data_IF_476129015420
#
_entry.id   IF_476129015420
#
_cell.length_a   1.000
_cell.length_b   1.000
_cell.length_c   1.000
_cell.angle_alpha   90.00
_cell.angle_beta   90.00
_cell.angle_gamma   90.00
#
_symmetry.space_group_name_H-M   'P 1'
#
loop_
_entity.id
_entity.type
_entity.pdbx_description
1 polymer ?
#
# COMPACT_ATOMS: atom_id res chain seq x y z
N UNK A 1 12.90 -17.45 16.56
CA UNK A 1 11.76 -18.50 16.92
C UNK A 1 11.73 -19.10 18.33
N UNK A 2 12.37 -19.46 19.07
CA UNK A 2 12.34 -20.05 19.89
C UNK A 2 11.40 -19.47 21.68
N UNK A 3 11.76 -17.93 21.57
CA UNK A 3 10.71 -17.34 22.44
C UNK A 3 9.52 -16.88 22.09
N UNK A 4 9.15 -16.94 20.98
CA UNK A 4 7.13 -17.54 20.09
C UNK A 4 7.27 -18.54 20.64
N UNK A 5 8.17 -19.43 20.07
CA UNK A 5 7.06 -21.01 20.05
C UNK A 5 7.09 -22.12 21.48
N UNK A 6 8.35 -21.48 22.42
CA UNK A 6 8.42 -22.25 23.78
C UNK A 6 8.11 -21.16 25.14
N UNK A 7 8.45 -19.95 24.81
CA UNK A 7 8.27 -19.15 26.19
C UNK A 7 6.80 -18.98 27.09
N UNK A 8 5.66 -19.31 27.53
CA UNK A 8 4.58 -19.09 27.76
C UNK A 8 4.40 -17.53 28.12
N UNK A 9 5.26 -16.90 28.73
CA UNK A 9 5.51 -15.29 29.27
C UNK A 9 5.38 -14.75 27.90
N UNK A 10 5.60 -15.28 26.38
CA UNK A 10 5.43 -14.35 25.64
C UNK A 10 4.35 -13.71 25.58
N UNK A 11 4.54 -12.35 24.81
CA UNK A 11 3.05 -11.73 24.43
C UNK A 11 2.95 -12.49 22.69
N UNK A 12 3.52 -12.88 22.10
CA UNK A 12 3.49 -13.63 21.18
C UNK A 12 2.92 -14.90 21.18
N UNK A 13 3.44 -16.12 22.39
CA UNK A 13 3.03 -17.15 22.63
C UNK A 13 1.63 -17.74 22.19
N UNK A 14 0.57 -17.06 22.47
CA UNK A 14 -0.86 -17.89 22.25
C UNK A 14 -1.47 -17.57 20.27
N UNK A 15 -0.19 -16.89 20.18
CA UNK A 15 -0.12 -16.79 18.36
C UNK A 15 0.46 -17.87 17.72
N UNK A 16 1.81 -18.62 18.62
CA UNK A 16 2.50 -19.18 18.01
C UNK A 16 2.66 -21.19 18.61
N UNK A 17 3.63 -21.00 20.04
CA UNK A 17 2.98 -21.87 21.15
C UNK A 17 2.13 -22.44 21.33
N UNK A 18 0.93 -21.67 21.73
CA UNK A 18 -0.22 -21.25 22.35
C UNK A 18 -1.03 -22.32 21.05
N UNK A 19 -0.64 -22.16 19.94
CA UNK A 19 -1.20 -23.00 19.05
C UNK A 19 -1.38 -24.51 18.44
N UNK A 20 -0.21 -25.02 19.29
CA UNK A 20 0.74 -26.09 18.72
C UNK A 20 2.02 -26.21 17.79
N UNK A 21 2.12 -24.41 17.87
CA UNK A 21 3.67 -24.09 16.58
C UNK A 21 4.77 -24.72 16.77
N UNK A 22 5.47 -25.81 16.44
CA UNK A 22 6.62 -26.22 16.59
C UNK A 22 7.93 -25.69 15.93
N UNK A 23 9.26 -25.88 16.51
CA UNK A 23 10.25 -25.90 16.00
C UNK A 23 10.91 -27.07 15.39
N UNK A 24 11.19 -27.60 14.18
CA UNK A 24 12.14 -29.13 13.95
C UNK A 24 13.06 -29.12 14.87
N UNK A 25 13.40 -30.17 15.32
CA UNK A 25 14.10 -30.53 16.52
C UNK A 25 15.49 -30.39 15.83
N UNK A 26 16.07 -30.76 15.04
CA UNK A 26 17.40 -30.15 13.89
C UNK A 26 17.09 -28.75 14.66
N UNK A 27 17.01 -27.50 13.98
CA UNK A 27 17.04 -26.31 14.46
C UNK A 27 16.80 -25.92 15.60
N UNK A 28 16.03 -26.84 16.66
CA UNK A 28 15.83 -26.70 18.48
C UNK A 28 17.14 -26.46 19.03
N UNK A 29 17.76 -27.96 18.33
CA UNK A 29 19.28 -28.72 19.25
C UNK A 29 20.29 -28.15 18.48
N UNK A 30 20.31 -27.89 17.29
CA UNK A 30 21.44 -27.06 16.65
C UNK A 30 21.52 -26.01 15.85
N UNK A 31 21.91 -25.06 16.01
CA UNK A 31 21.75 -23.39 15.45
C UNK A 31 22.46 -23.54 14.55
N UNK A 32 23.39 -23.94 14.21
CA UNK A 32 24.55 -24.15 12.95
C UNK A 32 23.82 -24.84 11.67
N UNK A 33 23.00 -26.21 11.92
CA UNK A 33 22.00 -26.33 11.19
C UNK A 33 21.21 -25.48 10.60
N UNK A 34 20.78 -24.73 11.30
CA UNK A 34 19.49 -23.49 10.98
C UNK A 34 20.34 -22.80 10.57
N UNK A 35 21.77 -21.82 10.74
CA UNK A 35 22.24 -20.93 10.01
C UNK A 35 23.00 -21.46 9.02
N UNK A 36 23.09 -22.67 8.59
CA UNK A 36 23.32 -23.62 7.14
C UNK A 36 22.57 -23.55 6.27
N UNK A 37 21.31 -24.08 6.50
CA UNK A 37 19.82 -23.97 5.77
C UNK A 37 20.01 -22.00 5.58
N UNK A 38 20.20 -21.23 6.52
CA UNK A 38 19.26 -19.93 6.25
C UNK A 38 20.62 -18.75 5.00
N UNK A 39 21.70 -19.74 5.32
CA UNK A 39 22.79 -19.00 4.09
C UNK A 39 22.30 -20.03 3.05
N UNK A 40 22.11 -20.64 3.05
CA UNK A 40 21.89 -21.80 1.39
C UNK A 40 20.35 -21.54 0.82
N UNK A 41 19.77 -20.57 2.01
CA UNK A 41 18.36 -20.54 1.13
C UNK A 41 18.00 -19.35 1.39
N UNK A 42 18.84 -18.54 0.54
CA UNK A 42 18.68 -16.83 0.29
C UNK A 42 18.41 -16.09 1.25
N UNK A 43 19.08 -16.23 2.77
CA UNK A 43 18.68 -15.33 3.91
C UNK A 43 19.81 -13.60 3.03
N UNK A 44 19.50 -13.02 3.67
CA UNK A 44 20.07 -11.41 3.27
C UNK A 44 19.34 -10.27 4.72
N UNK A 45 20.25 -9.24 4.88
CA UNK A 45 20.10 -8.19 5.35
C UNK A 45 18.36 -7.93 5.14
N UNK A 46 17.66 -7.56 5.52
CA UNK A 46 15.97 -6.72 5.81
C UNK A 46 15.57 -8.47 5.53
N UNK A 47 15.71 -9.17 5.45
CA UNK A 47 14.41 -10.32 5.15
C UNK A 47 14.56 -11.12 6.96
N UNK A 48 13.04 -11.64 6.92
CA UNK A 48 12.38 -12.14 8.05
C UNK A 48 12.12 -13.34 7.71
N UNK A 49 12.35 -14.55 8.67
CA UNK A 49 12.08 -15.62 8.25
C UNK A 49 10.12 -15.72 8.21
N UNK A 50 9.60 -16.36 7.56
CA UNK A 50 8.40 -16.60 7.64
C UNK A 50 8.05 -17.96 7.25
N UNK A 51 6.53 -18.40 7.18
CA UNK A 51 6.05 -20.05 7.30
C UNK A 51 5.09 -19.74 6.36
N UNK A 52 5.37 -20.51 4.88
CA UNK A 52 4.67 -21.05 3.67
C UNK A 52 3.42 -21.10 4.49
N UNK A 53 3.50 -22.45 5.08
CA UNK A 53 1.99 -22.50 5.99
C UNK A 53 1.70 -22.21 6.81
N UNK A 54 1.13 -21.34 7.11
CA UNK A 54 0.71 -20.57 8.08
C UNK A 54 0.70 -21.31 9.93
N UNK A 55 -0.10 -22.42 9.29
CA UNK A 55 -0.07 -23.04 10.62
C UNK A 55 0.73 -24.11 10.84
N UNK A 56 1.80 -24.19 9.85
CA UNK A 56 2.81 -25.75 9.93
C UNK A 56 3.96 -25.25 10.86
N UNK A 57 4.84 -25.80 11.16
CA UNK A 57 5.86 -25.39 12.36
C UNK A 57 6.85 -25.06 11.19
N UNK A 58 7.90 -24.26 12.29
CA UNK A 58 8.99 -23.73 11.44
C UNK A 58 10.24 -25.29 10.82
N UNK A 59 10.43 -25.14 9.73
CA UNK A 59 11.80 -26.23 9.18
C UNK A 59 12.15 -25.73 8.10
N UNK A 60 13.09 -26.71 7.19
CA UNK A 60 13.50 -26.15 5.95
C UNK A 60 12.18 -26.34 4.80
N UNK A 61 11.37 -27.15 5.09
CA UNK A 61 9.91 -27.39 4.00
C UNK A 61 9.45 -26.12 4.36
N UNK A 62 8.93 -26.07 5.26
CA UNK A 62 7.93 -24.79 5.81
C UNK A 62 8.48 -23.02 5.73
N UNK A 63 9.88 -22.90 5.86
CA UNK A 63 10.13 -21.47 6.04
C UNK A 63 10.49 -21.05 4.56
N UNK A 64 10.80 -19.88 4.61
CA UNK A 64 11.40 -19.11 3.57
C UNK A 64 11.68 -17.58 4.15
N UNK A 65 12.57 -16.79 3.20
CA UNK A 65 13.14 -15.58 3.53
C UNK A 65 12.21 -14.58 2.90
N UNK A 66 11.61 -13.47 3.64
CA UNK A 66 10.70 -12.63 2.77
C UNK A 66 10.96 -11.16 3.65
N UNK A 67 10.63 -10.03 2.48
CA UNK A 67 10.90 -9.04 3.32
C UNK A 67 9.54 -8.80 3.94
N UNK A 68 9.79 -7.44 4.97
CA UNK A 68 8.97 -7.19 5.94
C UNK A 68 7.29 -6.97 5.10
N UNK A 69 7.28 -6.33 3.61
CA UNK A 69 6.45 -5.75 2.22
C UNK A 69 5.67 -6.98 2.29
N UNK A 70 6.58 -8.27 1.92
CA UNK A 70 5.78 -9.66 1.33
C UNK A 70 5.20 -10.15 2.81
N UNK A 71 5.23 -9.85 3.85
CA UNK A 71 4.54 -10.58 4.83
C UNK A 71 3.69 -9.85 5.25
N UNK A 72 3.41 -8.43 4.78
CA UNK A 72 2.50 -7.50 4.87
C UNK A 72 1.38 -7.69 3.88
N UNK A 73 1.73 -8.10 2.75
CA UNK A 73 1.29 -8.15 1.48
C UNK A 73 0.35 -9.41 1.53
N UNK A 74 1.34 -11.10 2.32
CA UNK A 74 0.16 -12.03 2.33
C UNK A 74 -0.58 -12.20 3.45
N UNK A 75 -1.16 -11.27 4.36
CA UNK A 75 -2.25 -11.19 5.56
C UNK A 75 -3.64 -11.59 4.55
N UNK A 76 -3.79 -12.11 5.33
CA UNK A 76 -6.21 -12.25 4.91
C UNK A 76 -6.63 -11.53 5.07
N UNK A 77 -6.44 -10.54 5.88
CA UNK A 77 -7.39 -9.29 6.13
C UNK A 77 -7.17 -8.17 4.98
N UNK A 78 -5.96 -8.21 3.99
CA UNK A 78 -5.65 -7.05 3.10
C UNK A 78 -7.09 -7.40 2.03
N UNK A 79 -7.26 -5.88 1.71
CA UNK A 79 -8.23 -6.02 0.64
C UNK A 79 -7.61 -6.23 -0.45
N UNK A 80 -8.62 -7.44 -1.24
CA UNK A 80 -7.64 -8.45 -2.51
C UNK A 80 -9.00 -7.63 -3.30
N UNK A 81 -8.26 -7.09 -4.94
CA UNK A 81 -8.91 -7.07 -5.97
C UNK A 81 -8.68 -7.77 -6.78
N UNK A 82 -9.53 -8.09 -7.63
CA UNK A 82 -9.52 -8.90 -8.87
C UNK A 82 -9.53 -7.91 -10.32
N UNK A 83 -8.69 -7.84 -11.28
CA UNK A 83 -8.33 -6.77 -12.51
C UNK A 83 -7.92 -8.06 -13.66
N UNK A 84 -8.69 -7.96 -14.08
CA UNK A 84 -8.13 -8.61 -15.90
C UNK A 84 -7.37 -9.83 -15.39
N UNK A 85 -8.54 -11.04 -14.66
CA UNK A 85 -8.31 -11.96 -13.77
C UNK A 85 -6.92 -12.37 -13.14
N UNK A 86 -6.19 -10.94 -12.30
CA UNK A 86 -5.48 -10.94 -11.99
C UNK A 86 -5.90 -10.83 -10.33
N UNK A 87 -5.93 -11.59 -9.11
CA UNK A 87 -6.23 -10.96 -7.67
C UNK A 87 -5.01 -10.41 -7.08
N UNK A 88 -5.10 -9.47 -6.67
CA UNK A 88 -3.79 -8.50 -6.00
C UNK A 88 -4.60 -7.84 -4.70
N UNK A 89 -3.16 -7.63 -4.02
CA UNK A 89 -3.88 -6.54 -2.93
C UNK A 89 -3.85 -5.18 -3.12
N UNK A 90 -4.25 -4.16 -2.81
CA UNK A 90 -4.69 -3.16 -2.85
C UNK A 90 -3.09 -1.92 -3.07
N UNK A 91 -2.23 -2.49 -2.22
CA UNK A 91 -0.84 -2.29 -2.41
C UNK A 91 -0.15 -2.55 -3.48
N UNK A 92 -0.64 -3.52 -4.19
CA UNK A 92 0.03 -4.18 -4.92
C UNK A 92 -0.37 -3.44 -6.79
N UNK A 93 -1.33 -3.63 -6.63
CA UNK A 93 -2.05 -2.41 -7.57
C UNK A 93 -1.68 -1.32 -7.17
N UNK A 94 -2.01 -0.39 -6.74
CA UNK A 94 -1.12 1.01 -6.13
C UNK A 94 0.25 0.89 -6.85
N UNK A 95 1.40 0.00 -6.83
CA UNK A 95 2.91 -0.33 -7.25
C UNK A 95 2.35 -0.22 -9.29
N UNK A 96 1.31 -0.72 -9.43
CA UNK A 96 0.75 -0.75 -11.16
C UNK A 96 -0.20 0.69 -11.55
N UNK A 97 -0.31 1.14 -10.88
CA UNK A 97 -1.28 2.44 -11.27
C UNK A 97 -0.93 3.72 -10.72
N UNK A 98 -1.55 4.72 -11.42
CA UNK A 98 -1.19 6.25 -10.54
C UNK A 98 -1.99 6.28 -9.55
N UNK A 99 -2.32 5.57 -9.18
CA UNK A 99 -3.32 5.53 -7.62
C UNK A 99 -2.64 5.15 -6.52
N UNK A 100 -2.87 5.65 -5.44
CA UNK A 100 -2.62 5.05 -4.18
C UNK A 100 -3.48 4.12 -4.10
N UNK A 101 -3.29 3.16 -2.66
CA UNK A 101 -3.98 1.86 -2.43
C UNK A 101 -5.37 2.43 -1.94
N UNK A 102 -5.25 3.68 -0.89
CA UNK A 102 -6.37 4.30 -0.66
C UNK A 102 -7.23 5.16 -1.19
N UNK A 103 -6.53 5.73 -2.48
CA UNK A 103 -7.50 5.81 -3.72
C UNK A 103 -7.82 4.69 -4.41
N UNK A 104 -7.65 4.12 -4.88
CA UNK A 104 -8.05 2.77 -5.31
C UNK A 104 -9.77 2.35 -4.26
N UNK A 105 -9.10 2.37 -3.21
CA UNK A 105 -10.68 1.89 -2.28
C UNK A 105 -11.37 2.98 -2.68
N UNK A 106 -11.47 4.12 -2.54
CA UNK A 106 -12.48 5.06 -2.51
C UNK A 106 -13.01 4.97 -3.48
N UNK A 107 -12.53 4.67 -4.62
CA UNK A 107 -13.08 4.35 -6.12
C UNK A 107 -14.61 3.41 -6.30
N UNK A 108 -13.42 2.52 -5.39
CA UNK A 108 -14.63 1.24 -5.66
C UNK A 108 -15.23 1.70 -4.36
N UNK A 109 -15.33 2.17 -3.33
CA UNK A 109 -16.20 1.56 -2.27
C UNK A 109 -17.02 3.27 -2.19
N UNK A 110 -16.26 4.15 -2.59
CA UNK A 110 -17.52 5.52 -2.53
C UNK A 110 -17.68 5.86 -3.53
N UNK A 111 -17.37 5.65 -4.38
CA UNK A 111 -17.23 6.46 -6.15
C UNK A 111 -18.37 5.27 -7.25
N UNK A 112 -18.15 4.12 -6.64
CA UNK A 112 -18.55 2.79 -7.52
C UNK A 112 -18.09 2.33 -8.21
N UNK A 113 -16.73 2.56 -8.52
CA UNK A 113 -15.97 2.31 -10.02
C UNK A 113 -15.75 0.78 -10.19
N UNK A 114 -15.93 0.18 -11.05
CA UNK A 114 -15.62 -0.65 -11.70
C UNK A 114 -14.10 -1.61 -10.71
N UNK A 115 -13.76 -2.35 -11.23
CA UNK A 115 -12.33 -2.86 -10.28
C UNK A 115 -11.44 -1.77 -11.31
N UNK A 116 -11.49 -2.55 -12.89
CA UNK A 116 -10.77 -2.34 -14.05
C UNK A 116 -10.70 0.02 -13.78
N UNK A 117 -11.97 0.28 -13.40
CA UNK A 117 -11.48 1.85 -13.58
C UNK A 117 -11.24 2.51 -12.22
N UNK A 118 -11.43 1.31 -10.94
CA UNK A 118 -10.82 2.13 -10.26
C UNK A 118 -9.08 1.83 -9.97
N UNK A 119 -8.38 0.72 -10.57
CA UNK A 119 -7.35 0.60 -11.31
C UNK A 119 -6.50 1.59 -12.14
N UNK A 120 -7.11 1.41 -13.28
CA UNK A 120 -6.67 2.33 -14.51
C UNK A 120 -6.94 3.04 -15.53
N UNK A 121 -8.53 3.42 -14.73
CA UNK A 121 -9.21 4.11 -15.43
C UNK A 121 -9.01 5.66 -14.89
N UNK A 122 -9.59 6.57 -15.98
CA UNK A 122 -9.20 8.37 -15.94
C UNK A 122 -9.13 8.62 -14.48
N UNK A 123 -8.17 9.79 -13.91
CA UNK A 123 -8.15 10.64 -12.67
C UNK A 123 -8.86 12.21 -13.09
N UNK A 124 -9.89 12.01 -12.98
CA UNK A 124 -10.69 13.93 -13.37
C UNK A 124 -10.21 14.93 -12.91
N UNK A 125 -8.79 14.21 -11.40
CA UNK A 125 -8.42 15.61 -10.19
C UNK A 125 -7.43 16.16 -11.44
N UNK A 126 -6.64 15.24 -12.36
CA UNK A 126 -5.34 15.18 -12.77
C UNK A 126 -5.81 16.13 -14.56
N UNK A 127 -6.47 17.61 -14.24
CA UNK A 127 -6.62 18.18 -15.46
C UNK A 127 -5.58 18.87 -15.65
N UNK A 128 -4.75 18.71 -17.10
CA UNK A 128 -4.01 19.86 -17.45
C UNK A 128 -4.36 20.70 -18.44
N UNK A 129 -3.95 21.97 -18.10
CA UNK A 129 -3.84 23.13 -18.18
C UNK A 129 -2.44 23.87 -19.21
N UNK A 130 -2.62 24.04 -20.01
CA UNK A 130 -1.69 24.90 -20.82
C UNK A 130 -1.72 26.37 -20.79
N UNK A 131 -0.72 27.27 -20.39
CA UNK A 131 -0.77 28.73 -20.37
C UNK A 131 0.70 29.25 -21.00
N UNK A 132 0.88 29.81 -21.97
CA UNK A 132 2.15 30.34 -22.19
C UNK A 132 2.91 29.49 -22.51
N UNK A 133 2.27 28.02 -23.28
CA UNK A 133 3.35 27.23 -23.54
C UNK A 133 4.43 26.18 -22.26
N UNK A 134 3.48 26.69 -21.18
CA UNK A 134 3.68 25.71 -19.93
C UNK A 134 2.40 24.67 -19.60
N UNK A 135 2.69 23.42 -19.62
CA UNK A 135 1.79 22.45 -19.54
C UNK A 135 1.68 22.10 -17.98
N UNK A 136 0.80 22.06 -16.93
CA UNK A 136 0.54 21.51 -15.41
C UNK A 136 -0.77 21.49 -15.28
N UNK A 137 -0.74 20.44 -14.11
CA UNK A 137 -2.09 20.31 -13.48
C UNK A 137 -3.30 21.24 -12.91
N UNK A 138 -4.38 21.20 -12.70
CA UNK A 138 -4.60 22.12 -12.09
C UNK A 138 -4.27 22.43 -10.69
N UNK A 139 -4.12 21.44 -9.91
CA UNK A 139 -3.24 21.62 -8.68
C UNK A 139 -1.74 22.12 -8.74
N UNK A 140 -1.43 21.68 -9.75
CA UNK A 140 -0.03 22.38 -9.66
C UNK A 140 0.16 24.09 -9.97
N UNK A 141 -0.75 24.38 -10.54
CA UNK A 141 -1.30 25.74 -11.21
C UNK A 141 -1.93 26.99 -9.78
N UNK A 142 -2.77 26.00 -8.94
CA UNK A 142 -2.94 26.37 -7.73
C UNK A 142 -1.79 26.77 -6.81
N UNK A 143 -1.19 26.02 -6.96
CA UNK A 143 0.54 26.38 -5.74
C UNK A 143 0.88 27.07 -6.67
N UNK A 144 1.26 27.51 -7.77
CA UNK A 144 2.15 28.10 -8.48
C UNK A 144 1.06 29.52 -8.28
N UNK A 145 -0.03 30.07 -8.39
CA UNK A 145 -0.92 31.36 -8.21
C UNK A 145 -0.90 31.07 -6.73
N UNK A 146 -0.63 30.30 -5.51
CA UNK A 146 -0.82 30.37 -4.24
C UNK A 146 -2.25 30.83 -3.74
N UNK A 147 -3.05 29.81 -4.48
CA UNK A 147 -4.88 29.42 -4.28
C UNK A 147 -4.86 28.57 -3.40
N UNK A 148 -6.09 28.32 -2.55
CA UNK A 148 -6.13 27.09 -1.96
C UNK A 148 -6.39 25.70 -2.50
N UNK A 149 -6.10 24.62 -2.23
CA UNK A 149 -6.00 23.41 -2.73
C UNK A 149 -7.21 23.17 -3.20
N UNK A 150 -7.73 22.57 -4.44
CA UNK A 150 -8.69 22.85 -5.39
C UNK A 150 -9.58 23.75 -6.05
N UNK A 151 -9.15 24.80 -5.67
CA UNK A 151 -10.04 26.27 -6.33
C UNK A 151 -9.76 25.76 -7.63
N UNK A 152 -8.66 25.91 -8.79
CA UNK A 152 -9.09 25.96 -10.13
C UNK A 152 -10.14 24.49 -11.12
N UNK A 153 -9.95 23.29 -9.70
CA UNK A 153 -10.35 22.41 -10.37
C UNK A 153 -12.02 22.56 -10.12
N UNK A 154 -12.60 23.37 -8.80
CA UNK A 154 -13.74 23.81 -8.66
C UNK A 154 -14.30 24.39 -9.65
N UNK A 155 -13.85 25.73 -10.15
CA UNK A 155 -13.59 26.40 -11.00
C UNK A 155 -14.46 25.79 -12.40
N UNK A 156 -13.41 24.63 -12.84
CA UNK A 156 -13.75 23.98 -13.98
C UNK A 156 -14.56 23.00 -14.11
N UNK A 157 -15.16 22.72 -12.93
CA UNK A 157 -16.18 21.66 -12.18
C UNK A 157 -17.84 22.84 -12.63
N UNK A 158 -17.57 23.59 -12.74
CA UNK A 158 -18.41 24.84 -12.87
C UNK A 158 -18.67 25.34 -14.03
N UNK A 159 -17.62 24.97 -14.79
CA UNK A 159 -17.85 25.25 -16.47
C UNK A 159 -17.46 26.14 -16.91
N UNK A 160 -15.95 26.96 -15.87
CA UNK A 160 -15.50 28.00 -16.14
C UNK A 160 -14.33 27.81 -17.36
N UNK A 161 -13.84 28.54 -18.02
CA UNK A 161 -12.98 28.18 -19.13
C UNK A 161 -11.56 27.82 -18.05
N UNK A 162 -11.03 26.66 -18.66
CA UNK A 162 -9.44 26.09 -17.74
C UNK A 162 -8.29 26.94 -17.82
N UNK A 163 -8.63 28.34 -18.63
CA UNK A 163 -7.51 29.16 -18.37
C UNK A 163 -7.90 30.46 -17.65
N UNK A 164 -9.12 30.68 -17.92
CA UNK A 164 -9.70 31.60 -16.80
C UNK A 164 -9.90 31.01 -15.47
N UNK A 165 -9.96 29.74 -15.40
CA UNK A 165 -10.46 29.23 -13.92
C UNK A 165 -8.83 29.26 -13.16
N UNK A 166 -7.38 29.23 -13.91
CA UNK A 166 -5.97 29.62 -13.19
C UNK A 166 -5.92 31.16 -13.11
N UNK A 167 -6.55 31.87 -14.30
CA UNK A 167 -6.15 33.57 -13.90
C UNK A 167 -6.72 34.26 -13.14
N UNK A 168 -7.98 33.97 -13.31
CA UNK A 168 -8.89 35.37 -12.04
C UNK A 168 -8.49 34.59 -10.82
N UNK A 169 -8.01 35.85 -9.75
CA UNK A 169 -7.42 35.81 -8.37
C UNK A 169 -9.20 35.70 -7.61
N UNK A 170 -8.41 34.56 -6.88
CA UNK A 170 -9.99 34.55 -5.76
C UNK A 170 -10.45 35.76 -5.28
N UNK A 171 -11.51 35.46 -5.05
CA UNK A 171 -12.03 36.91 -3.95
C UNK A 171 -11.46 36.62 -3.06
N UNK A 172 -10.97 38.46 -2.35
CA UNK A 172 -10.82 37.87 -0.74
C UNK A 172 -11.90 38.05 -0.13
N UNK A 173 -12.10 36.71 0.92
CA UNK A 173 -12.89 36.15 2.04
C UNK A 173 -12.52 37.05 3.27
N UNK A 174 -13.42 37.61 3.72
CA UNK A 174 -13.12 38.42 5.45
C UNK A 174 -13.18 36.81 5.94
N UNK A 175 -12.05 35.84 5.81
CA UNK A 175 -11.70 35.33 7.16
C UNK A 175 -11.81 35.54 8.42
N UNK A 176 -12.94 35.92 9.46
CA UNK A 176 -12.60 36.17 10.91
C UNK A 176 -12.76 35.19 11.19
N UNK A 177 -11.39 34.45 11.64
CA UNK A 177 -11.05 33.03 12.81
C UNK A 177 -11.60 33.92 13.97
N UNK A 178 -12.52 33.33 14.35
CA UNK A 178 -12.70 33.69 15.61
C UNK A 178 -12.87 32.11 16.42
#
# INVERSE_FOLDING_TARGET
MKQRCLNPNNHKYPRYGGRGIKICDEWLNDFYAFNSWALSHGYKKGLSIDRIKVNGDYGPDNCRWVSQKVQQNNRENNYRLTVDGQTRTLAEWAMKSRFTASAIRARIEIQGRSAYDAVYGDNPRLIFITIDGQTKTATEWNKIKGYRSGLVLSRIERGWNPIQAVQTSPRKGNYRHG
#
